data_IF_218146336644
#
_entry.id   IF_218146336644
#
_cell.length_a   1.000
_cell.length_b   1.000
_cell.length_c   1.000
_cell.angle_alpha   90.00
_cell.angle_beta   90.00
_cell.angle_gamma   90.00
#
_symmetry.space_group_name_H-M   'P 1'
#
loop_
_entity.id
_entity.type
_entity.pdbx_description
1 polymer ?
#
# COMPACT_ATOMS: atom_id res chain seq x y z
N UNK A 1 2.35 14.91 -25.09
CA UNK A 1 3.13 13.32 -25.04
C UNK A 1 3.87 13.72 -24.13
N UNK A 2 4.79 14.68 -23.53
CA UNK A 2 5.26 14.98 -22.10
C UNK A 2 5.23 14.43 -21.20
N UNK A 3 3.76 14.97 -20.85
CA UNK A 3 2.93 14.46 -19.44
C UNK A 3 2.83 13.08 -18.82
N UNK A 4 2.82 12.33 -19.48
CA UNK A 4 2.70 10.69 -19.55
C UNK A 4 4.08 10.31 -19.34
N UNK A 5 5.21 10.47 -20.03
CA UNK A 5 6.67 10.66 -20.03
C UNK A 5 7.24 10.76 -18.36
N UNK A 6 6.86 12.09 -17.90
CA UNK A 6 7.58 12.88 -16.65
C UNK A 6 6.87 11.70 -15.68
N UNK A 7 5.51 11.38 -15.91
CA UNK A 7 4.75 11.09 -14.96
C UNK A 7 5.16 9.08 -14.52
N UNK A 8 5.87 9.11 -15.52
CA UNK A 8 6.23 7.18 -15.67
C UNK A 8 7.86 7.34 -15.57
N UNK A 9 8.32 8.81 -15.47
CA UNK A 9 10.11 8.75 -14.68
C UNK A 9 10.01 8.92 -13.24
N UNK A 10 9.08 9.62 -12.55
CA UNK A 10 8.64 9.49 -11.42
C UNK A 10 8.20 8.27 -11.39
N UNK A 11 6.98 7.20 -11.40
CA UNK A 11 7.06 6.41 -10.88
C UNK A 11 8.28 5.66 -10.79
N UNK A 12 9.00 5.68 -11.49
CA UNK A 12 9.90 4.46 -11.98
C UNK A 12 11.23 4.78 -11.29
N UNK A 13 11.55 6.26 -10.56
CA UNK A 13 12.18 6.26 -9.75
C UNK A 13 11.62 6.16 -8.42
N UNK A 14 10.57 6.37 -7.84
CA UNK A 14 10.03 5.64 -6.96
C UNK A 14 9.76 4.49 -6.75
N UNK A 15 9.20 3.44 -7.47
CA UNK A 15 10.04 2.07 -7.36
C UNK A 15 11.31 1.77 -7.25
N UNK A 16 12.54 2.08 -7.78
CA UNK A 16 13.86 2.29 -7.74
C UNK A 16 13.99 2.50 -6.35
N UNK A 17 13.92 3.70 -5.89
CA UNK A 17 14.10 3.96 -4.44
C UNK A 17 13.59 3.17 -3.68
N UNK A 18 12.21 2.55 -3.76
CA UNK A 18 11.66 2.19 -2.54
C UNK A 18 11.88 0.55 -2.87
N UNK A 19 12.05 -0.05 -3.98
CA UNK A 19 13.02 -1.56 -3.80
C UNK A 19 14.55 -1.36 -3.18
N UNK A 20 14.98 -0.38 -3.56
CA UNK A 20 16.77 -0.05 -2.51
C UNK A 20 16.32 0.15 -1.31
N UNK A 21 15.20 0.62 -0.76
CA UNK A 21 14.62 0.60 0.33
C UNK A 21 14.11 -0.32 0.93
N UNK A 22 14.17 -1.93 0.73
CA UNK A 22 13.71 -3.29 0.89
C UNK A 22 13.18 -3.31 2.17
N UNK A 23 13.82 -2.26 3.17
CA UNK A 23 13.30 -2.85 4.90
C UNK A 23 11.79 -2.08 4.85
N UNK A 24 11.80 -1.53 4.23
CA UNK A 24 9.88 -0.74 4.16
C UNK A 24 9.36 -1.74 3.33
N UNK A 25 9.25 -2.18 2.56
CA UNK A 25 8.22 -3.51 1.86
C UNK A 25 8.46 -4.51 3.16
N UNK A 26 9.78 -4.98 3.69
CA UNK A 26 10.26 -6.04 3.94
C UNK A 26 9.02 -5.57 5.77
N UNK A 27 9.85 -4.56 6.16
CA UNK A 27 7.97 -4.26 7.23
C UNK A 27 6.73 -4.37 6.97
N UNK A 28 6.29 -3.90 5.95
CA UNK A 28 4.60 -3.99 6.12
C UNK A 28 4.72 -5.17 5.77
N UNK A 29 5.25 -6.48 4.72
CA UNK A 29 4.74 -7.68 4.54
C UNK A 29 4.81 -8.78 5.42
N UNK A 30 5.81 -8.17 6.61
CA UNK A 30 6.00 -8.86 7.97
C UNK A 30 4.91 -8.47 9.14
N UNK A 31 4.30 -7.04 8.67
CA UNK A 31 3.16 -7.15 9.91
C UNK A 31 2.02 -7.88 9.30
N UNK A 32 1.85 -7.39 8.12
CA UNK A 32 0.54 -8.45 7.35
C UNK A 32 1.06 -10.10 7.64
N UNK A 33 2.07 -10.73 7.53
CA UNK A 33 2.29 -12.16 8.04
C UNK A 33 1.61 -12.34 9.60
N UNK A 34 2.42 -11.45 10.28
CA UNK A 34 2.22 -11.35 11.76
C UNK A 34 0.89 -11.66 12.24
N UNK A 35 0.01 -9.88 11.30
CA UNK A 35 -1.57 -10.22 11.96
C UNK A 35 -2.28 -11.59 11.16
N UNK A 36 -1.66 -12.28 10.07
CA UNK A 36 -2.17 -13.17 9.34
C UNK A 36 -2.11 -14.37 10.47
N UNK A 37 -1.14 -14.38 11.06
CA UNK A 37 -0.43 -16.01 12.08
C UNK A 37 -0.96 -15.77 13.43
N UNK A 38 -0.70 -14.38 14.04
CA UNK A 38 -1.31 -14.38 15.44
C UNK A 38 -3.48 -14.58 15.41
N UNK A 39 -3.60 -14.14 14.52
CA UNK A 39 -5.03 -14.40 14.34
C UNK A 39 -5.48 -15.99 13.87
N UNK A 40 -4.56 -16.45 13.05
CA UNK A 40 -4.65 -18.04 12.73
C UNK A 40 -4.23 -19.33 14.10
N UNK A 41 -3.22 -18.88 14.64
CA UNK A 41 -3.56 -19.04 16.34
C UNK A 41 -4.37 -18.62 16.93
N UNK A 42 -4.74 -18.07 17.32
CA UNK A 42 -5.53 -17.21 18.47
C UNK A 42 -7.10 -17.59 17.79
N UNK A 43 -7.35 -18.58 16.99
CA UNK A 43 -8.55 -18.62 17.12
C UNK A 43 -9.02 -20.02 16.78
N UNK A 44 -9.65 -20.96 17.72
CA UNK A 44 -9.68 -22.06 17.80
C UNK A 44 -10.48 -22.83 16.45
N UNK A 45 -10.30 -23.68 15.86
CA UNK A 45 -10.63 -24.66 14.92
C UNK A 45 -12.11 -25.39 15.26
N UNK A 46 -13.31 -24.43 14.45
CA UNK A 46 -14.53 -25.35 14.08
C UNK A 46 -15.65 -24.80 15.00
N UNK A 47 -15.40 -23.08 15.29
CA UNK A 47 -16.36 -22.16 15.60
C UNK A 47 -16.93 -21.63 14.51
N UNK A 48 -18.45 -21.53 14.27
CA UNK A 48 -19.01 -21.18 13.68
C UNK A 48 -18.50 -19.29 13.25
N UNK A 49 -18.31 -18.41 14.66
CA UNK A 49 -17.48 -17.22 13.98
C UNK A 49 -16.36 -17.43 13.86
N UNK A 50 -15.42 -18.51 13.88
CA UNK A 50 -14.19 -18.41 12.98
C UNK A 50 -14.17 -18.14 11.26
N UNK A 51 -15.52 -18.37 10.58
CA UNK A 51 -15.67 -17.65 9.22
C UNK A 51 -15.55 -16.08 9.23
N UNK A 52 -16.68 -15.43 10.34
CA UNK A 52 -16.64 -14.28 10.28
C UNK A 52 -15.17 -13.26 10.63
N UNK A 53 -14.53 -14.16 11.36
CA UNK A 53 -13.30 -13.34 12.45
C UNK A 53 -12.28 -13.63 10.79
N UNK A 54 -12.11 -14.52 10.12
CA UNK A 54 -11.12 -14.54 8.32
C UNK A 54 -11.20 -13.51 7.70
N UNK A 55 -12.60 -13.25 7.35
CA UNK A 55 -12.71 -11.87 6.63
C UNK A 55 -12.01 -10.30 7.24
N UNK A 56 -12.38 -10.72 8.68
CA UNK A 56 -11.84 -9.36 9.55
C UNK A 56 -10.28 -9.23 9.34
N UNK A 57 -9.92 -10.75 9.61
CA UNK A 57 -8.30 -10.66 9.70
C UNK A 57 -7.72 -10.62 8.11
N UNK A 58 -8.09 -10.60 7.17
CA UNK A 58 -8.16 -10.72 5.87
C UNK A 58 -7.61 -8.79 6.09
N UNK A 59 -9.13 -7.94 6.28
CA UNK A 59 -9.01 -6.44 6.46
C UNK A 59 -7.78 -5.48 7.77
N UNK A 60 -7.75 -6.66 8.08
CA UNK A 60 -7.02 -6.15 9.21
C UNK A 60 -5.40 -5.72 8.61
N UNK A 61 -4.72 -6.63 8.20
CA UNK A 61 -3.39 -7.34 7.58
C UNK A 61 -3.66 -6.50 6.62
N UNK A 62 -4.43 -5.82 5.68
CA UNK A 62 -4.20 -5.11 4.92
C UNK A 62 -4.37 -3.95 5.15
N UNK A 63 -4.76 -3.32 5.88
CA UNK A 63 -5.58 -2.03 6.39
C UNK A 63 -3.69 -1.48 7.36
N UNK A 64 -3.49 -2.14 7.97
CA UNK A 64 -2.26 -1.99 8.94
C UNK A 64 -0.93 -1.75 7.86
N UNK A 65 -0.74 -3.11 6.80
CA UNK A 65 0.05 -3.03 6.11
C UNK A 65 -0.09 -1.53 5.31
N UNK A 66 -1.17 -1.07 4.82
CA UNK A 66 -1.30 -0.27 3.83
C UNK A 66 -1.15 1.21 4.84
N UNK A 67 -1.22 1.24 5.79
CA UNK A 67 -1.12 2.72 6.88
C UNK A 67 0.69 2.50 6.79
N UNK A 68 1.37 1.58 6.85
CA UNK A 68 2.86 1.76 6.89
C UNK A 68 3.17 1.98 5.71
N UNK A 69 2.71 2.00 3.97
CA UNK A 69 2.93 1.96 3.28
C UNK A 69 2.72 3.60 3.12
N UNK A 70 1.65 4.19 2.85
CA UNK A 70 1.19 5.69 2.85
C UNK A 70 2.29 6.38 3.85
N UNK A 71 2.94 5.68 4.62
CA UNK A 71 3.49 6.84 5.97
C UNK A 71 5.25 6.71 5.49
N UNK A 72 5.35 5.90 4.72
CA UNK A 72 7.00 5.95 4.42
C UNK A 72 7.09 6.79 3.33
N UNK A 73 5.66 6.33 1.92
CA UNK A 73 6.28 6.90 0.98
C UNK A 73 6.59 8.70 1.21
N UNK A 74 5.78 8.97 2.26
CA UNK A 74 6.12 10.51 2.79
C UNK A 74 7.53 11.22 3.34
N UNK A 75 7.41 9.99 4.22
CA UNK A 75 9.14 9.62 5.10
C UNK A 75 10.25 10.18 4.51
N UNK A 76 9.90 9.19 3.32
CA UNK A 76 11.28 9.32 2.36
C UNK A 76 11.38 10.60 1.52
N UNK A 77 10.17 10.92 1.15
CA UNK A 77 10.33 12.21 0.67
C UNK A 77 10.99 13.25 1.43
N UNK A 78 10.36 13.40 2.29
CA UNK A 78 11.05 14.85 3.28
C UNK A 78 12.29 14.79 3.60
N UNK A 79 12.76 13.58 3.95
CA UNK A 79 14.19 13.30 4.23
C UNK A 79 14.57 13.10 3.29
N UNK A 80 14.59 13.29 1.91
CA UNK A 80 15.66 13.44 0.47
C UNK A 80 15.10 15.10 0.39
N UNK A 81 15.02 16.27 0.75
CA UNK A 81 14.64 17.13 0.48
C UNK A 81 14.33 17.31 -0.79
N UNK A 82 13.43 16.22 -1.69
CA UNK A 82 13.21 16.44 -3.03
C UNK A 82 11.71 16.94 -3.23
N UNK A 83 11.25 17.55 -2.08
CA UNK A 83 9.85 18.51 -2.32
C UNK A 83 10.40 20.46 -2.29
N UNK A 84 11.34 20.83 -1.75
CA UNK A 84 11.74 21.82 -2.30
C UNK A 84 12.50 22.00 -3.66
N UNK A 85 12.87 21.14 -3.70
CA UNK A 85 13.39 20.82 -5.60
C UNK A 85 11.86 20.50 -6.38
N UNK A 86 10.97 19.76 -5.98
CA UNK A 86 9.75 19.40 -6.92
C UNK A 86 9.10 21.32 -7.16
N UNK A 87 9.09 21.98 -6.15
CA UNK A 87 8.59 23.05 -6.03
C UNK A 87 9.34 23.85 -6.71
N UNK A 88 10.43 23.90 -7.16
CA UNK A 88 11.27 24.65 -8.30
C UNK A 88 11.54 23.79 -9.64
N UNK A 89 10.66 23.02 -9.53
CA UNK A 89 10.62 22.52 -11.14
C UNK A 89 9.45 23.37 -11.87
N UNK A 90 9.49 23.27 -12.56
CA UNK A 90 8.09 23.77 -13.90
C UNK A 90 7.32 22.81 -14.18
N UNK A 91 7.00 21.80 -13.25
CA UNK A 91 6.19 20.78 -13.34
C UNK A 91 4.67 20.87 -12.83
N UNK A 92 3.80 20.44 -13.58
CA UNK A 92 2.67 20.95 -13.53
C UNK A 92 2.27 19.66 -12.42
N UNK A 93 1.17 20.52 -11.15
CA UNK A 93 1.55 19.74 -9.67
C UNK A 93 0.72 18.21 -9.59
N UNK A 94 -0.72 18.47 -10.84
CA UNK A 94 -1.10 17.50 -11.45
C UNK A 94 -0.21 15.67 -11.21
N UNK A 95 0.86 16.25 -12.19
CA UNK A 95 1.58 15.18 -12.60
C UNK A 95 2.56 14.38 -11.91
N UNK A 96 3.14 15.15 -10.54
CA UNK A 96 3.23 15.04 -9.54
C UNK A 96 2.90 14.40 -8.65
N UNK A 97 1.14 14.73 -8.37
CA UNK A 97 0.52 13.79 -7.87
C UNK A 97 -0.09 12.46 -8.26
N UNK A 98 -0.10 12.37 -9.77
CA UNK A 98 -0.14 11.19 -10.83
C UNK A 98 1.00 9.90 -10.54
N UNK A 99 2.00 10.89 -10.40
CA UNK A 99 2.96 10.30 -10.33
C UNK A 99 3.39 9.20 -9.25
N UNK A 100 2.86 9.69 -8.46
CA UNK A 100 2.91 9.21 -6.49
C UNK A 100 1.97 9.10 -6.29
N UNK A 101 0.50 8.55 -6.64
CA UNK A 101 -0.31 8.06 -6.39
C UNK A 101 -0.14 6.57 -7.28
N UNK A 102 0.27 6.50 -8.20
CA UNK A 102 0.19 5.65 -9.13
C UNK A 102 1.87 4.92 -8.49
N UNK A 103 2.95 5.11 -8.52
CA UNK A 103 4.00 4.63 -7.29
C UNK A 103 3.47 3.88 -5.93
N UNK A 104 2.30 4.69 -5.72
CA UNK A 104 1.92 3.99 -3.83
C UNK A 104 0.87 2.97 -4.40
N UNK A 105 -0.08 3.22 -5.39
CA UNK A 105 -1.08 1.95 -5.53
C UNK A 105 -0.22 0.79 -6.39
N UNK A 106 0.92 0.73 -6.92
CA UNK A 106 2.05 -0.37 -7.10
C UNK A 106 1.82 -1.21 -5.65
N UNK A 107 2.99 -0.17 -4.73
CA UNK A 107 2.82 -0.85 -4.04
C UNK A 107 2.24 -1.72 -2.46
N UNK A 108 1.13 -0.87 -2.09
CA UNK A 108 -0.09 -1.06 -1.71
C UNK A 108 0.16 -2.41 -2.38
N UNK A 109 -0.98 -2.32 -3.73
CA UNK A 109 -0.96 -3.64 -4.37
C UNK A 109 -0.23 -4.78 -4.14
N UNK A 110 1.29 -4.72 -4.41
CA UNK A 110 2.53 -5.86 -4.56
C UNK A 110 2.14 -6.24 -3.14
N UNK A 111 2.15 -5.74 -2.53
CA UNK A 111 2.37 -6.24 -0.96
C UNK A 111 1.18 -6.75 -0.23
N UNK A 112 -0.11 -5.80 -0.52
CA UNK A 112 -1.50 -6.52 -0.24
C UNK A 112 -1.68 -7.95 -1.14
N UNK A 113 -0.98 -8.38 -2.49
CA UNK A 113 -1.24 -10.02 -3.37
C UNK A 113 0.08 -10.52 -2.32
N UNK A 114 0.98 -10.24 -2.18
CA UNK A 114 1.59 -11.18 -1.40
C UNK A 114 1.31 -11.60 0.53
N UNK A 115 0.83 -10.84 0.89
CA UNK A 115 -0.60 -11.01 2.20
C UNK A 115 -1.69 -12.03 1.79
N UNK A 116 -2.32 -11.58 0.24
CA UNK A 116 -3.29 -13.17 0.24
C UNK A 116 -2.85 -13.93 0.01
N UNK A 117 -1.77 -14.45 -0.51
CA UNK A 117 -1.08 -15.49 -1.42
C UNK A 117 -0.66 -15.50 0.46
N UNK A 118 0.20 -15.40 0.96
CA UNK A 118 0.25 -16.13 2.52
C UNK A 118 -1.49 -16.15 3.17
N UNK A 119 -2.01 -15.74 3.45
CA UNK A 119 -3.77 -15.68 3.82
C UNK A 119 -4.05 -17.40 3.71
N UNK A 120 -4.06 -17.15 2.23
CA UNK A 120 -4.38 -18.29 1.40
C UNK A 120 -3.96 -19.75 1.81
N UNK A 121 -2.98 -20.04 1.64
CA UNK A 121 -1.80 -20.88 2.78
C UNK A 121 -2.17 -21.26 3.90
N UNK A 122 -2.43 -20.30 4.50
CA UNK A 122 -2.52 -20.43 6.06
C UNK A 122 -3.46 -21.44 6.59
N UNK A 123 -4.56 -20.35 5.97
CA UNK A 123 -6.22 -20.83 6.36
C UNK A 123 -6.72 -22.14 5.24
N UNK A 124 -5.58 -22.62 4.60
CA UNK A 124 -6.23 -23.62 3.46
C UNK A 124 -7.62 -23.29 2.45
N UNK A 125 -7.95 -21.94 2.46
CA UNK A 125 -9.11 -21.65 1.87
C UNK A 125 -8.81 -22.02 0.05
N UNK A 126 -9.77 -22.84 -0.16
CA UNK A 126 -9.97 -22.74 -1.89
C UNK A 126 -10.69 -22.03 -2.29
N UNK A 127 -9.82 -21.18 -2.91
CA UNK A 127 -9.82 -20.04 -3.60
C UNK A 127 -10.61 -20.69 -5.40
N UNK A 128 -11.87 -21.23 -5.25
CA UNK A 128 -12.77 -21.46 -6.21
C UNK A 128 -13.38 -20.31 -6.75
N UNK A 129 -14.57 -20.09 -6.77
CA UNK A 129 -14.96 -19.05 -7.61
C UNK A 129 -14.90 -17.48 -6.96
N UNK A 130 -14.31 -17.29 -6.16
CA UNK A 130 -14.56 -16.12 -4.80
C UNK A 130 -12.92 -15.10 -5.43
N UNK A 131 -11.92 -15.89 -5.99
CA UNK A 131 -10.81 -15.88 -6.53
C UNK A 131 -10.42 -13.93 -7.08
N UNK A 132 -11.79 -13.72 -8.42
CA UNK A 132 -11.89 -12.50 -9.19
C UNK A 132 -12.89 -11.53 -8.18
N UNK A 133 -13.67 -11.79 -7.20
CA UNK A 133 -13.98 -10.13 -6.03
C UNK A 133 -12.84 -10.08 -5.14
N UNK A 134 -12.09 -11.35 -4.64
CA UNK A 134 -10.95 -10.99 -4.04
C UNK A 134 -9.94 -10.06 -4.12
N UNK A 135 -9.69 -10.18 -5.31
CA UNK A 135 -9.20 -9.19 -6.71
C UNK A 135 -9.56 -8.22 -6.65
N UNK A 136 -10.59 -7.95 -6.78
CA UNK A 136 -11.42 -6.63 -7.22
C UNK A 136 -11.54 -5.99 -6.05
N UNK A 137 -11.80 -6.64 -4.88
CA UNK A 137 -11.91 -5.98 -3.21
C UNK A 137 -9.97 -5.26 -2.95
N UNK A 138 -9.05 -6.01 -3.43
CA UNK A 138 -7.38 -5.69 -3.50
C UNK A 138 -7.18 -4.88 -4.00
N UNK A 139 -7.92 -4.35 -5.36
CA UNK A 139 -7.77 -3.00 -6.23
C UNK A 139 -8.40 -2.33 -5.57
N UNK A 140 -9.74 -2.00 -5.14
CA UNK A 140 -10.72 -1.38 -4.73
C UNK A 140 -9.68 -0.62 -3.72
N UNK A 141 -9.57 -1.72 -2.14
CA UNK A 141 -8.89 -0.65 -1.06
C UNK A 141 -7.55 -0.54 -1.48
N UNK A 142 -6.81 -1.06 -2.26
CA UNK A 142 -5.88 -0.19 -2.61
C UNK A 142 -5.32 1.43 -3.34
N UNK A 143 -6.71 1.15 -4.08
CA UNK A 143 -7.01 2.19 -4.67
C UNK A 143 -7.74 3.27 -3.63
N UNK A 144 -8.18 2.84 -2.77
CA UNK A 144 -9.19 4.02 -1.68
C UNK A 144 -7.64 4.66 -0.60
N UNK A 145 -6.84 3.41 0.02
CA UNK A 145 -5.84 3.83 0.73
C UNK A 145 -4.79 4.84 0.42
N UNK A 146 -4.44 4.15 -1.35
CA UNK A 146 -3.54 4.96 -1.93
C UNK A 146 -3.59 6.70 -2.50
N UNK A 147 -5.06 7.03 -2.62
CA UNK A 147 -5.76 8.18 -2.51
C UNK A 147 -6.54 8.78 -1.21
N UNK A 148 -6.56 8.34 -0.17
CA UNK A 148 -6.82 8.79 1.00
C UNK A 148 -5.35 9.04 1.36
N UNK A 149 -4.09 8.22 1.22
CA UNK A 149 -3.11 8.37 2.20
C UNK A 149 -2.35 9.66 1.34
N UNK A 150 -2.24 9.71 -0.21
CA UNK A 150 -1.51 10.95 -0.70
C UNK A 150 -2.48 11.94 -0.61
N UNK A 151 -4.12 12.19 -0.57
CA UNK A 151 -4.54 13.34 -0.12
C UNK A 151 -3.75 14.30 1.05
N UNK A 152 -4.16 13.09 2.16
CA UNK A 152 -3.83 13.55 3.77
C UNK A 152 -2.11 13.79 3.65
N UNK A 153 -1.49 13.08 2.94
CA UNK A 153 -0.16 13.81 3.37
C UNK A 153 0.57 14.54 2.88
N UNK A 154 -0.42 15.31 1.07
CA UNK A 154 -0.01 16.31 0.58
C UNK A 154 -0.76 17.68 1.25
N UNK A 155 -1.65 17.73 2.53
CA UNK A 155 -2.31 18.13 3.13
C UNK A 155 -1.13 18.87 4.27
N UNK A 156 -0.69 17.37 4.91
CA UNK A 156 0.23 17.72 5.76
C UNK A 156 1.64 17.95 5.30
N UNK A 157 2.00 18.10 4.47
CA UNK A 157 3.17 18.74 3.64
C UNK A 157 3.15 20.27 3.57
N UNK A 158 1.42 20.42 3.50
CA UNK A 158 1.27 22.24 2.99
C UNK A 158 0.95 22.76 4.39
N UNK A 159 0.77 22.25 5.71
CA UNK A 159 0.11 22.57 7.19
C UNK A 159 1.19 23.30 7.50
N UNK A 160 2.58 22.90 7.25
CA UNK A 160 4.04 23.39 7.64
C UNK A 160 4.79 24.16 6.65
N UNK A 161 4.29 24.75 6.05
CA UNK A 161 4.70 25.52 5.05
C UNK A 161 4.71 27.61 5.44
N UNK A 162 4.59 27.71 6.51
CA UNK A 162 4.29 28.69 7.21
C UNK A 162 5.68 28.84 8.88
#
# INVERSE_FOLDING_TARGET
MAYFSQAWAIVRKDLVTELRGASTIVSMVLLGLLVVLVFNFGTEPGAESASLARSGVLWAAFLFSGVIAVGRSFASEKEAGCLDGLLLCPADRGVIYLGKLLGNLILVFSTGVVILLFFTVVYNVGIGAGWLGLLLLLVLASVGLSTLGTLFAAVAAGVRAR
#
